data_IF_855528984678
#
_entry.id   IF_855528984678
#
_cell.length_a   1.000
_cell.length_b   1.000
_cell.length_c   1.000
_cell.angle_alpha   90.00
_cell.angle_beta   90.00
_cell.angle_gamma   90.00
#
_symmetry.space_group_name_H-M   'P 1'
#
loop_
_entity.id
_entity.type
_entity.pdbx_description
1 polymer ?
#
# COMPACT_ATOMS: atom_id res chain seq x y z
N UNK A 1 20.86 0.55 4.29
CA UNK A 1 20.70 -0.04 3.16
C UNK A 1 18.84 -0.18 2.66
N UNK A 2 18.32 -0.88 3.01
CA UNK A 2 17.31 -1.21 2.60
C UNK A 2 16.08 0.55 2.67
N UNK A 3 16.65 1.19 3.54
CA UNK A 3 15.76 2.48 3.05
C UNK A 3 16.37 3.52 2.34
N UNK A 4 18.12 3.27 2.27
CA UNK A 4 18.37 4.36 0.52
C UNK A 4 18.20 3.98 -0.53
N UNK A 5 17.75 2.40 -0.84
CA UNK A 5 17.35 1.76 -1.76
C UNK A 5 15.50 2.12 -2.26
N UNK A 6 15.41 2.38 -1.23
CA UNK A 6 13.51 3.20 -1.38
C UNK A 6 13.24 4.67 -1.45
N UNK A 7 14.73 5.34 -0.91
CA UNK A 7 14.74 6.36 -1.15
C UNK A 7 15.05 6.91 -2.47
N UNK A 8 16.29 6.07 -2.61
CA UNK A 8 16.51 5.93 -4.25
C UNK A 8 15.52 5.94 -5.38
N UNK A 9 14.93 4.71 -5.34
CA UNK A 9 13.81 4.54 -6.06
C UNK A 9 12.16 5.21 -6.06
N UNK A 10 12.10 5.83 -5.25
CA UNK A 10 10.70 6.31 -4.68
C UNK A 10 11.13 7.93 -5.63
N UNK A 11 12.41 8.51 -4.58
CA UNK A 11 12.76 9.56 -5.22
C UNK A 11 12.28 10.42 -4.08
N UNK A 12 11.79 9.97 -2.81
CA UNK A 12 11.30 10.70 -1.72
C UNK A 12 11.89 10.34 -0.23
N UNK A 13 11.65 10.90 0.81
CA UNK A 13 11.94 10.70 1.62
C UNK A 13 11.14 9.23 2.61
N UNK A 14 12.20 8.16 2.85
CA UNK A 14 11.95 7.51 3.48
C UNK A 14 12.65 6.75 4.55
N UNK A 15 11.96 6.68 5.52
CA UNK A 15 12.29 6.20 6.89
C UNK A 15 11.91 4.66 7.72
N UNK A 16 13.47 4.15 8.18
CA UNK A 16 12.98 3.11 8.61
C UNK A 16 13.64 2.96 9.64
N UNK A 17 12.97 2.66 10.74
CA UNK A 17 13.65 2.91 12.35
C UNK A 17 14.80 1.33 12.58
N UNK A 18 13.90 0.35 11.86
CA UNK A 18 14.83 -1.08 12.07
C UNK A 18 14.13 -2.09 11.17
N UNK A 19 14.96 -2.48 10.62
CA UNK A 19 15.07 -3.70 9.31
C UNK A 19 15.52 -5.34 10.12
N UNK A 20 14.49 -6.06 10.63
CA UNK A 20 14.68 -7.19 10.18
C UNK A 20 14.34 -8.37 9.61
N UNK A 21 15.12 -9.79 9.48
CA UNK A 21 15.12 -10.97 9.12
C UNK A 21 14.23 -11.69 9.95
N UNK A 22 12.86 -12.01 9.65
CA UNK A 22 12.21 -12.91 10.18
C UNK A 22 12.50 -14.70 9.52
N UNK A 23 11.85 -15.48 10.42
CA UNK A 23 12.11 -16.90 10.24
C UNK A 23 11.19 -17.03 8.79
N UNK A 24 11.00 -17.69 7.58
CA UNK A 24 10.26 -18.36 6.53
C UNK A 24 10.79 -17.11 5.85
N UNK A 25 11.78 -16.31 5.15
CA UNK A 25 11.59 -15.41 4.62
C UNK A 25 11.04 -14.07 4.44
N UNK A 26 11.18 -13.67 5.68
CA UNK A 26 9.97 -12.58 6.51
C UNK A 26 11.03 -11.51 6.16
N UNK A 27 10.70 -10.14 5.44
CA UNK A 27 11.65 -9.48 5.63
C UNK A 27 10.47 -8.55 6.66
N UNK A 28 10.83 -7.92 7.93
CA UNK A 28 10.14 -6.58 8.89
C UNK A 28 10.67 -4.83 9.06
N UNK A 29 10.05 -4.68 8.81
CA UNK A 29 10.35 -2.92 8.48
C UNK A 29 9.68 -2.40 9.59
N UNK A 30 10.27 -1.77 11.04
CA UNK A 30 9.28 -1.26 12.33
C UNK A 30 9.55 0.59 11.95
N UNK A 31 8.83 1.39 12.00
CA UNK A 31 8.27 2.34 11.87
C UNK A 31 8.43 3.20 10.70
N UNK A 32 7.91 2.45 9.43
CA UNK A 32 7.93 2.99 8.46
C UNK A 32 7.47 4.51 8.31
N UNK A 33 8.22 5.16 7.75
CA UNK A 33 7.52 6.88 6.91
C UNK A 33 8.29 6.86 5.53
N UNK A 34 6.97 7.18 4.64
CA UNK A 34 7.05 7.51 3.24
C UNK A 34 6.42 9.04 3.07
N UNK A 35 7.12 9.95 2.50
CA UNK A 35 6.76 11.47 2.17
C UNK A 35 6.10 10.97 0.63
N UNK A 36 4.91 11.77 0.17
CA UNK A 36 4.70 12.51 -1.18
C UNK A 36 5.80 13.20 -2.09
N UNK A 37 5.62 13.63 -3.13
CA UNK A 37 6.13 14.59 -3.95
C UNK A 37 6.28 16.18 -3.24
N UNK A 38 5.28 16.32 -2.45
CA UNK A 38 5.27 17.18 -1.56
C UNK A 38 5.45 17.81 -0.36
N UNK A 39 6.39 16.59 -0.17
CA UNK A 39 6.75 16.27 1.47
C UNK A 39 5.92 16.05 2.18
N UNK A 40 4.52 15.70 2.13
CA UNK A 40 3.82 15.31 2.97
C UNK A 40 3.86 13.72 3.12
N UNK A 41 3.40 13.87 4.15
CA UNK A 41 3.02 12.52 4.98
C UNK A 41 2.26 11.55 4.14
N UNK A 42 2.91 10.56 3.46
CA UNK A 42 1.56 9.77 2.59
C UNK A 42 1.37 8.31 3.68
N UNK A 43 2.43 7.99 3.71
CA UNK A 43 2.54 6.26 4.56
C UNK A 43 3.51 6.38 5.81
N UNK A 44 2.44 5.52 6.64
CA UNK A 44 3.11 5.48 8.12
C UNK A 44 2.64 4.46 8.59
N UNK A 45 4.05 3.73 9.18
CA UNK A 45 3.32 2.08 9.53
C UNK A 45 4.55 1.84 10.66
N UNK A 46 3.76 1.13 12.03
CA UNK A 46 4.26 0.90 12.86
C UNK A 46 5.29 -0.62 12.64
N UNK A 47 4.61 -1.35 12.21
CA UNK A 47 4.95 -2.58 11.58
C UNK A 47 4.43 -3.39 10.11
N UNK A 48 5.35 -3.32 9.02
CA UNK A 48 5.34 -3.63 7.63
C UNK A 48 6.06 -4.99 7.72
N UNK A 49 5.54 -5.93 6.91
CA UNK A 49 6.35 -6.83 6.89
C UNK A 49 6.13 -7.68 5.50
N UNK A 50 7.22 -8.15 4.95
CA UNK A 50 6.96 -8.74 3.04
C UNK A 50 7.73 -10.14 3.16
N UNK A 51 6.51 -11.02 3.12
CA UNK A 51 7.29 -12.32 2.41
C UNK A 51 7.96 -12.50 0.95
N UNK A 52 9.39 -12.52 0.95
CA UNK A 52 10.17 -12.85 0.48
C UNK A 52 10.33 -13.70 -0.53
N UNK A 53 10.27 -14.21 -2.14
CA UNK A 53 10.89 -15.44 -2.43
C UNK A 53 12.48 -15.39 -2.48
N UNK A 54 13.13 -16.34 -2.00
CA UNK A 54 14.57 -16.08 -1.72
C UNK A 54 14.98 -16.83 -3.15
N UNK A 55 14.92 -17.48 -3.80
CA UNK A 55 15.44 -17.92 -5.49
C UNK A 55 15.43 -17.13 -6.29
N UNK A 56 14.21 -16.05 -6.45
CA UNK A 56 14.06 -15.04 -6.95
C UNK A 56 14.63 -14.04 -7.04
N UNK A 57 15.18 -13.35 -5.38
CA UNK A 57 16.19 -12.56 -4.98
C UNK A 57 17.53 -13.15 -5.43
N UNK A 58 18.11 -14.44 -5.51
CA UNK A 58 19.20 -14.79 -6.03
C UNK A 58 19.14 -14.80 -7.27
N UNK A 59 18.52 -14.76 -8.04
CA UNK A 59 18.26 -14.28 -9.90
C UNK A 59 17.56 -12.62 -9.80
N UNK A 60 18.49 -11.98 -8.89
CA UNK A 60 18.14 -10.83 -8.73
C UNK A 60 17.02 -9.87 -8.95
N UNK A 61 15.41 -10.76 -9.05
CA UNK A 61 14.32 -10.47 -8.76
C UNK A 61 13.62 -10.15 -7.70
N UNK A 62 12.75 -9.36 -7.37
CA UNK A 62 11.57 -9.11 -6.17
C UNK A 62 10.98 -9.57 -6.32
N UNK A 63 10.03 -10.42 -5.41
CA UNK A 63 9.00 -11.48 -5.31
C UNK A 63 8.07 -11.45 -4.07
N UNK A 64 7.42 -10.76 -3.99
CA UNK A 64 6.41 -10.49 -2.94
C UNK A 64 5.33 -11.27 -2.66
N UNK A 65 5.20 -12.46 -2.18
CA UNK A 65 3.87 -13.17 -1.68
C UNK A 65 3.25 -12.57 -1.14
N UNK A 66 3.59 -12.17 0.01
CA UNK A 66 2.60 -11.64 1.30
C UNK A 66 3.07 -10.05 2.18
N UNK A 67 2.22 -9.13 1.82
CA UNK A 67 2.15 -8.00 2.40
C UNK A 67 1.17 -7.63 3.67
N UNK A 68 2.29 -7.71 4.80
CA UNK A 68 1.16 -7.11 6.04
C UNK A 68 1.58 -5.79 6.56
N UNK A 69 0.82 -4.81 7.08
CA UNK A 69 0.47 -4.13 7.36
C UNK A 69 0.00 -3.48 8.91
N UNK A 70 0.68 -2.79 10.47
CA UNK A 70 0.01 -3.16 11.18
C UNK A 70 -0.01 -2.10 12.06
N UNK A 71 -0.74 -1.05 12.31
CA UNK A 71 -0.67 0.47 12.94
C UNK A 71 -0.24 1.49 11.85
N UNK A 72 -0.93 1.64 11.07
CA UNK A 72 -0.43 2.84 9.89
C UNK A 72 -1.41 3.76 9.71
N UNK A 73 -0.84 4.38 9.00
CA UNK A 73 -2.01 5.37 8.33
C UNK A 73 -1.71 5.67 6.73
N UNK A 74 -2.16 5.93 6.09
CA UNK A 74 -2.39 5.99 3.95
C UNK A 74 -3.29 7.54 4.40
N UNK A 75 -2.58 8.27 3.53
CA UNK A 75 -3.28 9.63 3.06
C UNK A 75 -2.71 9.22 1.31
N UNK A 76 -4.05 9.22 0.62
CA UNK A 76 -3.80 9.36 -0.58
C UNK A 76 -4.64 10.61 -0.89
N UNK A 77 -4.11 11.71 -1.96
CA UNK A 77 -4.95 12.55 -2.75
C UNK A 77 -4.19 12.59 -4.08
N UNK A 78 -6.09 13.32 -4.61
CA UNK A 78 -5.63 14.09 -5.89
C UNK A 78 -5.94 15.49 -5.65
N UNK A 79 -4.81 16.52 -6.20
CA UNK A 79 -5.13 17.69 -5.83
C UNK A 79 -6.00 18.78 -7.07
N UNK A 80 -5.50 18.29 -8.45
CA UNK A 80 -6.98 19.12 -9.50
C UNK A 80 -7.20 17.72 -9.99
N UNK A 81 -8.20 18.20 -11.10
CA UNK A 81 -8.97 16.36 -12.17
C UNK A 81 -7.35 16.22 -13.03
N UNK A 82 -6.89 16.85 -13.65
CA UNK A 82 -6.01 17.11 -14.28
C UNK A 82 -4.19 16.52 -13.83
N UNK A 83 -3.87 16.68 -12.57
CA UNK A 83 -3.05 16.31 -11.91
C UNK A 83 -3.00 15.18 -11.43
N UNK A 84 -1.89 14.52 -11.43
CA UNK A 84 -1.23 13.13 -11.27
C UNK A 84 -1.97 12.75 -10.05
N UNK A 85 -2.13 11.89 -9.31
CA UNK A 85 -2.43 11.70 -7.39
C UNK A 85 -1.12 11.40 -6.62
N UNK A 86 -1.14 12.10 -5.42
CA UNK A 86 0.21 11.84 -4.78
C UNK A 86 1.04 10.71 -4.93
N UNK A 87 0.45 9.57 -5.01
CA UNK A 87 1.11 8.22 -5.06
C UNK A 87 1.12 7.69 -5.90
N UNK A 88 1.10 8.59 -7.45
CA UNK A 88 1.37 7.79 -8.93
C UNK A 88 2.75 7.67 -9.21
N UNK A 89 3.52 8.15 -8.20
CA UNK A 89 5.20 8.30 -8.21
C UNK A 89 5.36 6.84 -8.46
N UNK A 90 4.75 6.01 -6.74
CA UNK A 90 5.04 4.83 -6.57
C UNK A 90 4.68 4.12 -7.30
N UNK A 91 3.68 3.97 -8.09
CA UNK A 91 3.02 3.40 -9.19
C UNK A 91 4.08 3.21 -10.46
N UNK A 92 4.49 4.62 -10.68
CA UNK A 92 5.65 4.85 -11.86
C UNK A 92 6.87 3.82 -11.62
N UNK A 93 7.63 3.77 -10.25
CA UNK A 93 8.87 3.64 -9.68
C UNK A 93 8.64 1.59 -9.80
N UNK A 94 7.53 1.00 -9.54
CA UNK A 94 7.10 -0.30 -9.90
C UNK A 94 6.91 -0.61 -11.01
N UNK A 95 6.41 0.11 -12.18
CA UNK A 95 5.99 -0.12 -13.51
C UNK A 95 7.19 -0.62 -13.97
N UNK A 96 7.07 -1.69 -14.79
CA UNK A 96 8.27 -2.27 -16.25
C UNK A 96 8.42 -1.18 -17.04
N UNK A 97 9.65 -0.73 -17.40
CA UNK A 97 9.53 -0.03 -18.41
C UNK A 97 10.23 -0.79 -19.75
N UNK A 98 10.52 -2.27 -19.61
CA UNK A 98 11.46 -2.89 -20.30
C UNK A 98 10.55 -4.12 -20.89
N UNK A 99 10.69 -4.01 -22.01
CA UNK A 99 10.48 -5.28 -23.08
C UNK A 99 11.89 -6.56 -22.63
N UNK A 100 12.35 -6.52 -21.34
CA UNK A 100 12.76 -7.10 -20.60
C UNK A 100 12.22 -7.64 -19.01
N UNK A 101 12.60 -8.77 -18.63
CA UNK A 101 11.20 -9.31 -17.44
C UNK A 101 11.39 -8.47 -16.36
N UNK A 102 10.84 -7.35 -15.78
CA UNK A 102 11.10 -6.65 -14.83
C UNK A 102 12.06 -7.54 -13.63
N UNK A 103 12.55 -6.72 -12.94
CA UNK A 103 13.38 -7.66 -12.07
C UNK A 103 12.57 -7.37 -10.01
N UNK A 104 11.46 -7.01 -10.86
CA UNK A 104 10.60 -6.79 -9.63
C UNK A 104 8.93 -7.60 -9.77
N UNK A 105 9.33 -8.64 -9.44
CA UNK A 105 8.06 -9.68 -9.86
C UNK A 105 6.68 -9.31 -8.55
N UNK A 106 5.97 -8.88 -8.74
CA UNK A 106 4.67 -8.47 -7.85
C UNK A 106 3.55 -9.64 -7.76
N UNK A 107 4.12 -10.80 -7.30
CA UNK A 107 2.85 -11.74 -7.10
C UNK A 107 2.63 -11.82 -5.49
N UNK A 108 1.61 -10.92 -5.65
CA UNK A 108 0.95 -10.82 -4.16
C UNK A 108 0.01 -11.29 -3.99
N UNK A 109 0.06 -12.90 -3.14
CA UNK A 109 -1.05 -13.46 -2.95
C UNK A 109 -1.75 -13.18 -1.62
N UNK A 110 -1.12 -12.74 -0.89
CA UNK A 110 -1.61 -11.80 0.69
C UNK A 110 -1.50 -10.60 1.01
N UNK A 111 -2.77 -9.71 1.27
CA UNK A 111 -2.21 -8.56 2.00
C UNK A 111 -3.45 -8.61 3.37
N UNK A 112 -2.82 -8.56 4.24
CA UNK A 112 -3.17 -8.72 5.52
C UNK A 112 -3.32 -6.95 6.26
N UNK A 113 -4.00 -6.18 6.49
CA UNK A 113 -4.25 -4.91 6.98
C UNK A 113 -4.63 -5.38 8.62
N UNK A 114 -4.27 -4.24 9.43
CA UNK A 114 -4.65 -4.29 11.02
C UNK A 114 -4.61 -2.81 11.51
N UNK A 115 -5.48 -2.39 11.90
CA UNK A 115 -5.96 -1.18 12.40
C UNK A 115 -5.00 0.27 11.77
N UNK A 116 -5.20 0.26 10.47
CA UNK A 116 -4.85 1.27 9.34
C UNK A 116 -5.95 2.31 8.99
N UNK A 117 -5.49 3.70 9.32
CA UNK A 117 -6.03 4.72 8.87
C UNK A 117 -6.08 4.98 8.07
N UNK A 118 -7.35 5.19 6.99
CA UNK A 118 -7.02 5.32 5.42
C UNK A 118 -7.64 6.15 4.80
N UNK A 119 -6.97 7.80 4.46
CA UNK A 119 -7.88 8.79 3.88
C UNK A 119 -7.60 8.80 2.02
N UNK A 120 -8.28 9.38 1.47
CA UNK A 120 -8.19 9.38 -0.02
C UNK A 120 -9.05 10.51 -0.26
N UNK A 121 -8.76 11.72 -0.83
CA UNK A 121 -9.26 13.20 -1.04
C UNK A 121 -8.96 13.73 -2.44
N UNK A 122 -10.24 13.95 -3.38
CA UNK A 122 -9.80 14.36 -4.49
C UNK A 122 -10.32 16.06 -3.88
N UNK A 123 -9.84 16.74 -4.00
CA UNK A 123 -10.02 18.18 -3.41
C UNK A 123 -10.46 19.06 -4.69
N UNK A 124 -10.63 18.55 -5.89
CA UNK A 124 -11.24 19.57 -6.68
C UNK A 124 -12.81 19.11 -6.62
N UNK A 125 -13.55 17.80 -6.06
CA UNK A 125 -14.83 17.51 -6.33
C UNK A 125 -15.46 18.18 -4.67
N UNK A 126 -17.03 18.16 -4.85
CA UNK A 126 -17.58 18.86 -3.65
C UNK A 126 -17.96 17.65 -2.69
N UNK A 127 -17.40 18.19 -1.46
CA UNK A 127 -17.62 17.25 -0.28
C UNK A 127 -19.16 17.11 -0.28
N UNK A 128 -19.77 15.73 0.47
CA UNK A 128 -21.35 14.99 0.54
C UNK A 128 -21.51 14.92 1.96
N UNK A 129 -21.82 15.90 2.86
CA UNK A 129 -21.30 15.54 4.52
C UNK A 129 -22.70 14.82 4.95
N UNK A 130 -22.45 13.54 5.76
CA UNK A 130 -23.68 12.51 6.27
C UNK A 130 -23.63 11.51 4.79
N UNK A 131 -22.80 11.56 3.92
CA UNK A 131 -22.56 10.49 2.79
C UNK A 131 -21.63 9.84 3.26
N UNK A 132 -21.60 8.59 2.18
CA UNK A 132 -20.36 8.18 1.67
C UNK A 132 -20.31 8.45 0.36
N UNK A 133 -18.80 9.12 0.19
CA UNK A 133 -18.24 9.59 -0.87
C UNK A 133 -16.99 9.04 -1.51
N UNK A 134 -16.94 8.14 -2.58
CA UNK A 134 -15.84 7.93 -2.81
C UNK A 134 -14.19 8.52 -3.09
N UNK A 135 -14.82 10.00 -3.57
CA UNK A 135 -13.62 11.01 -3.67
C UNK A 135 -13.41 12.12 -1.78
N UNK A 136 -14.17 11.42 -1.34
CA UNK A 136 -13.86 12.11 0.30
C UNK A 136 -13.58 10.75 1.22
N UNK A 137 -13.19 9.82 0.83
CA UNK A 137 -13.48 8.65 1.61
C UNK A 137 -12.32 8.58 3.24
N UNK A 138 -12.66 8.27 4.50
CA UNK A 138 -12.19 8.42 5.55
C UNK A 138 -12.22 7.25 6.36
N UNK A 139 -11.31 6.42 6.06
CA UNK A 139 -11.67 4.87 6.96
C UNK A 139 -10.85 5.26 8.44
N UNK A 140 -10.95 4.46 9.53
CA UNK A 140 -11.14 4.23 10.68
C UNK A 140 -10.39 3.19 10.88
N UNK A 141 -9.39 2.55 11.41
CA UNK A 141 -9.26 0.98 12.12
C UNK A 141 -9.67 -0.18 10.81
N UNK A 142 -9.06 0.38 9.70
CA UNK A 142 -9.23 -0.95 8.62
C UNK A 142 -8.68 -1.83 9.35
N UNK A 143 -9.24 -3.23 8.98
CA UNK A 143 -8.62 -4.30 9.40
C UNK A 143 -9.41 -5.06 7.70
N UNK A 144 -8.65 -5.23 7.03
CA UNK A 144 -8.92 -6.65 5.89
C UNK A 144 -7.90 -7.96 5.97
N UNK A 145 -8.77 -8.88 5.46
CA UNK A 145 -7.22 -9.78 4.83
C UNK A 145 -7.89 -10.28 3.11
N UNK A 146 -7.10 -9.81 2.09
CA UNK A 146 -7.00 -9.79 1.05
C UNK A 146 -6.71 -11.65 0.48
N UNK A 147 -7.25 -12.02 -0.16
CA UNK A 147 -6.42 -12.80 -0.66
C UNK A 147 -6.19 -12.26 -2.93
N UNK A 148 -5.48 -12.29 -3.42
CA UNK A 148 -5.12 -11.72 -4.71
C UNK A 148 -4.83 -13.20 -5.71
N UNK A 149 -5.70 -13.62 -6.44
CA UNK A 149 -5.44 -14.44 -7.41
C UNK A 149 -4.66 -14.16 -8.66
N UNK A 150 -5.09 -13.48 -9.01
CA UNK A 150 -4.24 -12.27 -10.11
C UNK A 150 -4.33 -10.54 -9.46
N UNK A 151 -3.38 -10.10 -10.36
CA UNK A 151 -2.99 -8.72 -10.49
C UNK A 151 -2.16 -8.69 -11.84
N UNK A 152 -2.40 -8.22 -13.06
CA UNK A 152 -2.42 -8.04 -14.13
C UNK A 152 -2.47 -6.68 -14.12
N UNK A 153 -2.48 -5.79 -15.10
CA UNK A 153 -2.45 -4.48 -15.71
C UNK A 153 -3.94 -4.40 -16.04
N UNK A 154 -4.70 -5.60 -16.60
CA UNK A 154 -5.69 -5.50 -17.04
C UNK A 154 -6.97 -6.25 -16.17
N UNK A 155 -6.63 -6.91 -15.52
CA UNK A 155 -7.21 -8.05 -14.64
C UNK A 155 -6.93 -7.80 -13.36
N UNK A 156 -7.53 -7.72 -12.45
CA UNK A 156 -7.32 -8.16 -10.75
C UNK A 156 -8.25 -9.38 -10.36
N UNK A 157 -8.22 -10.18 -10.08
CA UNK A 157 -8.79 -11.35 -8.88
C UNK A 157 -8.51 -11.45 -7.85
N UNK A 158 -9.20 -10.63 -6.53
CA UNK A 158 -9.29 -10.65 -5.60
C UNK A 158 -10.26 -11.51 -4.70
N UNK A 159 -10.03 -12.07 -3.95
CA UNK A 159 -11.12 -12.11 -2.68
C UNK A 159 -11.05 -11.96 -1.26
N UNK A 160 -11.90 -10.88 -0.73
CA UNK A 160 -12.16 -9.92 0.28
C UNK A 160 -12.50 -11.59 1.42
N UNK A 161 -11.45 -12.22 2.34
CA UNK A 161 -11.69 -12.91 3.17
C UNK A 161 -12.39 -12.61 4.60
N UNK A 162 -12.05 -11.12 5.20
CA UNK A 162 -12.45 -10.35 5.62
C UNK A 162 -12.01 -8.78 5.70
N UNK A 163 -13.74 -8.07 6.14
CA UNK A 163 -13.16 -6.99 6.18
C UNK A 163 -14.05 -5.93 7.08
N UNK A 164 -13.44 -5.26 7.88
CA UNK A 164 -14.09 -4.76 9.16
C UNK A 164 -13.35 -2.83 8.81
N UNK A 165 -14.19 -2.23 9.07
CA UNK A 165 -13.86 -0.76 8.95
C UNK A 165 -15.35 0.13 9.53
N UNK A 166 -14.76 1.67 10.30
CA UNK A 166 -15.55 2.63 10.33
C UNK A 166 -15.23 3.90 9.30
N UNK A 167 -16.11 4.32 8.57
CA UNK A 167 -16.21 5.63 7.18
C UNK A 167 -16.47 6.83 8.38
N UNK A 168 -16.31 7.84 7.90
CA UNK A 168 -16.46 8.88 8.68
C UNK A 168 -18.08 9.22 8.28
N UNK A 169 -18.62 9.10 7.12
CA UNK A 169 -20.43 9.39 7.09
C UNK A 169 -21.12 8.69 7.75
N UNK A 170 -20.97 7.59 9.23
CA UNK A 170 -21.11 7.02 9.79
C UNK A 170 -21.30 5.45 9.08
N UNK A 171 -20.89 5.27 8.19
CA UNK A 171 -20.98 3.65 7.78
C UNK A 171 -20.15 3.01 8.51
N UNK A 172 -20.60 1.90 8.97
CA UNK A 172 -19.86 1.06 9.83
C UNK A 172 -20.21 -0.69 9.25
N UNK A 173 -18.93 -1.07 8.75
CA UNK A 173 -18.65 -2.18 8.08
C UNK A 173 -18.09 -3.54 9.34
N UNK A 174 -18.75 -4.69 9.36
CA UNK A 174 -18.07 -5.49 10.69
C UNK A 174 -18.38 -6.66 9.83
N UNK A 175 -17.16 -7.58 9.85
CA UNK A 175 -16.75 -8.66 9.02
C UNK A 175 -17.67 -9.32 7.79
N UNK A 176 -17.60 -8.52 6.85
CA UNK A 176 -17.69 -8.39 5.40
C UNK A 176 -16.63 -9.43 4.81
N UNK A 177 -17.62 -10.47 4.06
CA UNK A 177 -16.63 -10.97 3.06
C UNK A 177 -16.82 -11.71 2.27
N UNK A 178 -16.36 -11.96 1.08
CA UNK A 178 -17.12 -12.87 -0.11
C UNK A 178 -15.61 -12.88 -1.26
#
# INVERSE_FOLDING_TARGET
MVENALKEKLGTEVKISRVEIGLFNRVILHDVYIEDRQRTPMLTGNLMSAKIEYRALLDGRVSLRSVSLLDGKINLYKAKADSAANYQFVLDAFKSDSKEPSHLNLTLNSLIIRRLDFGYEEYYKPQTPGRLNASHLRVNRLNANISLKTLTQDSINLRVRSLDFKEQSGLDVQSFSF
#
